data_IF_980108642162
#
_entry.id   IF_980108642162
#
_cell.length_a   1.000
_cell.length_b   1.000
_cell.length_c   1.000
_cell.angle_alpha   90.00
_cell.angle_beta   90.00
_cell.angle_gamma   90.00
#
_symmetry.space_group_name_H-M   'P 1'
#
loop_
_entity.id
_entity.type
_entity.pdbx_description
1 polymer ?
#
# COMPACT_ATOMS: atom_id res chain seq x y z
N UNK A 1 -30.27 3.89 -11.10
CA UNK A 1 -28.87 4.19 -11.14
C UNK A 1 -28.57 5.44 -9.66
N UNK A 2 -27.60 4.70 -9.20
CA UNK A 2 -26.81 5.54 -7.99
C UNK A 2 -26.71 6.93 -8.05
N UNK A 3 -26.67 8.18 -7.63
CA UNK A 3 -25.73 9.42 -7.39
C UNK A 3 -24.22 8.99 -7.98
N UNK A 4 -23.27 8.36 -7.48
CA UNK A 4 -22.18 8.33 -8.06
C UNK A 4 -22.13 7.52 -9.38
N UNK A 5 -22.89 6.62 -9.53
CA UNK A 5 -22.69 6.26 -11.17
C UNK A 5 -23.30 7.06 -12.14
N UNK A 6 -24.23 8.02 -12.15
CA UNK A 6 -24.81 9.20 -13.07
C UNK A 6 -22.95 10.10 -13.05
N UNK A 7 -22.65 10.47 -11.59
CA UNK A 7 -21.28 11.38 -11.71
C UNK A 7 -20.40 10.30 -12.46
N UNK A 8 -20.36 9.37 -12.14
CA UNK A 8 -18.66 8.45 -13.06
C UNK A 8 -19.46 8.53 -14.66
N UNK A 9 -20.80 8.27 -14.89
CA UNK A 9 -21.01 8.33 -16.38
C UNK A 9 -20.89 10.17 -16.80
N UNK A 10 -21.13 10.79 -16.30
CA UNK A 10 -20.47 12.04 -16.76
C UNK A 10 -19.07 12.36 -17.26
N UNK A 11 -18.23 12.06 -15.97
CA UNK A 11 -16.71 11.81 -16.09
C UNK A 11 -15.99 11.22 -16.98
N UNK A 12 -16.77 9.82 -17.23
CA UNK A 12 -16.49 9.31 -18.28
C UNK A 12 -17.10 10.11 -20.12
N UNK A 13 -18.06 10.68 -19.72
CA UNK A 13 -18.31 11.52 -21.19
C UNK A 13 -17.13 12.82 -21.38
N UNK A 14 -17.29 13.16 -20.21
CA UNK A 14 -15.62 13.78 -20.37
C UNK A 14 -14.33 13.69 -20.94
N UNK A 15 -13.66 12.33 -20.38
CA UNK A 15 -13.13 11.31 -20.81
C UNK A 15 -12.88 11.15 -22.39
N UNK A 16 -14.44 10.92 -22.67
CA UNK A 16 -14.23 10.63 -24.00
C UNK A 16 -14.13 12.03 -24.85
N UNK A 17 -14.47 12.69 -24.37
CA UNK A 17 -14.31 14.00 -25.44
C UNK A 17 -12.71 14.45 -25.44
N UNK A 18 -12.36 14.57 -24.24
CA UNK A 18 -10.80 14.79 -24.37
C UNK A 18 -9.90 13.60 -24.89
N UNK A 19 -10.01 12.69 -24.97
CA UNK A 19 -9.23 11.45 -25.39
C UNK A 19 -9.79 10.94 -27.43
N UNK A 20 -10.86 11.94 -27.67
CA UNK A 20 -11.86 12.05 -29.24
C UNK A 20 -12.12 10.78 -29.19
N UNK A 21 -13.48 10.00 -27.91
CA UNK A 21 -13.78 9.20 -28.28
C UNK A 21 -15.08 9.27 -28.63
N UNK A 22 -15.62 9.94 -29.31
CA UNK A 22 -17.12 10.92 -30.27
C UNK A 22 -17.73 9.71 -29.97
N UNK A 23 -19.45 9.51 -29.78
CA UNK A 23 -20.72 9.24 -30.16
C UNK A 23 -19.53 7.33 -29.66
N UNK A 24 -18.98 7.61 -28.68
CA UNK A 24 -18.27 5.88 -28.17
C UNK A 24 -19.90 5.45 -27.57
N UNK A 25 -19.43 3.64 -27.34
CA UNK A 25 -20.47 2.86 -26.87
C UNK A 25 -19.74 2.99 -25.69
N UNK A 26 -20.04 2.83 -24.25
CA UNK A 26 -19.66 2.86 -22.85
C UNK A 26 -19.91 1.29 -22.45
N UNK A 27 -19.54 0.42 -22.15
CA UNK A 27 -19.63 -0.40 -21.11
C UNK A 27 -18.79 -0.43 -19.85
N UNK A 28 -19.45 -0.44 -18.63
CA UNK A 28 -19.64 -0.73 -17.54
C UNK A 28 -19.85 -1.89 -16.50
N UNK A 29 -18.47 -2.54 -15.96
CA UNK A 29 -18.69 -3.67 -15.47
C UNK A 29 -18.56 -3.48 -14.02
N UNK A 30 -18.86 -3.32 -13.46
CA UNK A 30 -19.07 -3.68 -11.43
C UNK A 30 -18.18 -4.81 -11.04
N UNK A 31 -16.83 -5.17 -9.97
CA UNK A 31 -17.17 -6.11 -9.79
C UNK A 31 -16.57 -6.40 -8.22
N UNK A 32 -15.95 -7.16 -7.71
CA UNK A 32 -16.06 -6.39 -6.13
C UNK A 32 -14.10 -7.90 -5.79
N UNK A 33 -13.27 -7.15 -5.33
CA UNK A 33 -12.04 -8.07 -4.95
C UNK A 33 -12.08 -9.21 -4.23
N UNK A 34 -13.22 -9.30 -3.45
CA UNK A 34 -13.33 -10.32 -2.06
C UNK A 34 -12.49 -10.12 -1.20
N UNK A 35 -12.63 -9.06 -0.58
CA UNK A 35 -12.22 -8.40 0.82
C UNK A 35 -9.97 -8.53 0.53
N UNK A 36 -9.99 -7.74 -0.39
CA UNK A 36 -9.01 -6.89 -0.93
C UNK A 36 -8.87 -5.16 -1.57
N UNK A 37 -9.99 -4.92 -1.64
CA UNK A 37 -10.37 -3.53 -1.40
C UNK A 37 -12.16 -3.42 -0.57
N UNK A 38 -11.56 -2.77 0.50
CA UNK A 38 -12.78 -2.81 1.54
C UNK A 38 -13.64 -1.48 1.43
N UNK A 39 -12.52 -0.37 0.59
CA UNK A 39 -13.31 1.02 1.07
C UNK A 39 -13.74 0.90 -0.33
N UNK A 40 -13.95 0.39 -1.44
CA UNK A 40 -14.32 1.60 -2.70
C UNK A 40 -15.38 0.17 -3.49
N UNK A 41 -16.22 0.69 -4.52
CA UNK A 41 -16.78 -0.28 -5.70
C UNK A 41 -15.59 -0.02 -6.97
N UNK A 42 -15.44 -1.18 -7.24
CA UNK A 42 -14.44 -0.82 -8.57
C UNK A 42 -15.47 -1.50 -9.84
N UNK A 43 -14.95 -0.68 -11.00
CA UNK A 43 -15.86 -1.09 -12.43
C UNK A 43 -14.46 -1.36 -13.56
N UNK A 44 -14.51 -2.06 -14.26
CA UNK A 44 -13.89 -2.05 -15.81
C UNK A 44 -15.04 -1.16 -16.52
N UNK A 45 -14.31 -0.76 -17.55
CA UNK A 45 -15.07 0.03 -18.21
C UNK A 45 -14.66 0.01 -19.71
N UNK A 46 -15.15 0.20 -20.98
CA UNK A 46 -14.40 -0.17 -22.37
C UNK A 46 -15.16 0.65 -22.91
N UNK A 47 -14.52 2.00 -23.94
CA UNK A 47 -14.94 2.97 -24.31
C UNK A 47 -14.83 2.83 -25.77
N UNK A 48 -16.09 2.33 -26.43
CA UNK A 48 -15.51 1.86 -28.12
C UNK A 48 -16.01 3.20 -29.41
N UNK A 49 -14.99 2.91 -30.03
CA UNK A 49 -15.42 4.48 -30.91
C UNK A 49 -14.66 4.00 -32.33
N UNK A 50 -15.54 4.08 -32.83
CA UNK A 50 -15.88 3.81 -34.66
C UNK A 50 -14.22 4.12 -34.98
N UNK A 51 -13.61 3.43 -35.58
CA UNK A 51 -12.13 3.48 -36.27
C UNK A 51 -10.74 3.47 -34.81
N UNK A 52 -11.64 3.47 -33.63
CA UNK A 52 -10.63 3.34 -33.09
C UNK A 52 -10.22 2.34 -31.66
N UNK A 53 -9.10 1.91 -31.79
CA UNK A 53 -9.19 0.80 -30.19
C UNK A 53 -9.68 1.14 -29.30
N UNK A 54 -10.27 0.01 -28.70
CA UNK A 54 -11.36 -0.33 -27.29
C UNK A 54 -10.49 0.99 -25.96
N UNK A 55 -10.53 1.99 -25.70
CA UNK A 55 -9.84 2.26 -24.10
C UNK A 55 -10.94 1.68 -23.31
N UNK A 56 -9.48 0.70 -22.74
CA UNK A 56 -9.74 -0.14 -21.27
C UNK A 56 -9.76 1.05 -20.03
N UNK A 57 -10.38 0.87 -19.20
CA UNK A 57 -10.37 1.73 -17.45
C UNK A 57 -10.84 1.28 -16.94
N UNK A 58 -10.09 1.89 -15.55
CA UNK A 58 -10.44 0.92 -14.44
C UNK A 58 -10.95 2.18 -13.38
N UNK A 59 -12.13 2.02 -12.96
CA UNK A 59 -12.67 3.33 -11.62
C UNK A 59 -12.73 2.77 -10.23
N UNK A 60 -12.51 3.64 -9.33
CA UNK A 60 -12.58 3.31 -7.97
C UNK A 60 -13.71 4.58 -7.61
N UNK A 61 -14.50 3.84 -7.03
CA UNK A 61 -15.57 4.86 -6.52
C UNK A 61 -15.41 4.58 -5.19
N UNK A 62 -15.65 5.73 -4.07
CA UNK A 62 -15.73 5.52 -2.79
C UNK A 62 -17.10 4.86 -2.44
N UNK A 63 -17.33 3.81 -1.90
CA UNK A 63 -18.34 3.87 -0.50
C UNK A 63 -18.39 3.47 0.73
N UNK A 64 -17.50 4.52 1.30
CA UNK A 64 -17.59 4.53 2.40
C UNK A 64 -18.13 5.55 3.20
N UNK A 65 -19.36 4.79 3.98
CA UNK A 65 -20.38 5.98 4.52
C UNK A 65 -19.88 7.33 5.59
N UNK A 66 -20.60 7.68 5.34
CA UNK A 66 -20.41 9.47 6.63
C UNK A 66 -19.90 9.07 7.86
N UNK A 67 -20.50 7.60 8.58
CA UNK A 67 -20.16 7.51 9.90
C UNK A 67 -19.46 7.06 10.17
N UNK A 68 -18.38 6.05 9.02
CA UNK A 68 -16.96 5.83 8.77
C UNK A 68 -16.09 6.59 8.88
N UNK A 69 -16.51 7.63 7.45
CA UNK A 69 -15.77 8.62 7.41
C UNK A 69 -15.71 9.65 8.66
N UNK A 70 -16.52 9.50 9.15
CA UNK A 70 -16.38 10.68 10.44
C UNK A 70 -15.03 9.82 11.64
N UNK A 71 -15.48 9.10 11.54
CA UNK A 71 -14.91 8.23 12.67
C UNK A 71 -12.91 7.77 12.01
N UNK A 72 -13.13 7.69 10.34
CA UNK A 72 -11.96 7.42 10.38
C UNK A 72 -10.59 8.90 10.00
N UNK A 73 -11.53 9.59 9.90
CA UNK A 73 -11.52 11.09 9.31
C UNK A 73 -10.31 11.01 8.49
N UNK A 74 -10.92 9.84 7.28
CA UNK A 74 -10.11 9.72 5.93
C UNK A 74 -10.57 10.36 4.92
N UNK A 75 -9.12 11.09 4.84
CA UNK A 75 -8.61 11.82 3.56
C UNK A 75 -8.11 11.06 2.54
N UNK A 76 -8.31 9.47 2.75
CA UNK A 76 -7.64 8.27 2.05
C UNK A 76 -7.95 9.15 0.33
N UNK A 77 -9.18 8.66 -0.03
CA UNK A 77 -9.18 9.08 -1.36
C UNK A 77 -8.56 10.40 -2.00
N UNK A 78 -8.64 11.37 -1.07
CA UNK A 78 -8.17 12.96 -1.56
C UNK A 78 -6.26 12.37 -1.73
N UNK A 79 -5.78 11.70 -0.83
CA UNK A 79 -4.76 11.21 -1.03
C UNK A 79 -4.06 10.54 -1.95
N UNK A 80 -4.99 10.06 -2.51
CA UNK A 80 -4.77 9.08 -3.97
C UNK A 80 -4.68 9.77 -4.80
N UNK A 81 -6.16 10.79 -4.87
CA UNK A 81 -6.20 11.80 -5.50
C UNK A 81 -4.95 12.87 -5.97
N UNK A 82 -4.24 13.04 -4.88
CA UNK A 82 -3.61 13.92 -4.73
C UNK A 82 -1.85 13.41 -5.52
N UNK A 83 -1.89 12.09 -5.41
CA UNK A 83 -0.76 11.45 -5.61
C UNK A 83 -0.71 11.30 -6.90
N UNK A 84 -1.71 11.07 -8.00
CA UNK A 84 -2.11 11.21 -9.39
C UNK A 84 -2.00 12.25 -10.08
N UNK A 85 -2.78 13.09 -9.16
CA UNK A 85 -2.67 14.95 -9.93
C UNK A 85 -2.02 15.51 -9.82
N UNK A 86 -1.27 15.27 -8.78
CA UNK A 86 0.01 16.53 -8.05
C UNK A 86 1.20 15.83 -8.04
N UNK A 87 1.48 14.70 -7.11
CA UNK A 87 2.38 14.19 -6.25
C UNK A 87 3.17 13.22 -7.71
N UNK A 88 3.02 12.94 -8.15
CA UNK A 88 2.95 11.76 -9.39
C UNK A 88 3.80 12.66 -10.76
N UNK A 89 3.33 14.34 -10.85
CA UNK A 89 3.68 14.97 -11.95
C UNK A 89 4.63 15.29 -11.34
N UNK A 90 5.35 15.85 -10.23
CA UNK A 90 6.14 16.13 -9.55
C UNK A 90 7.86 14.96 -9.65
N UNK A 91 7.03 13.92 -9.44
CA UNK A 91 8.11 13.07 -9.67
C UNK A 91 8.52 12.53 -10.92
N UNK A 92 7.44 12.61 -12.44
CA UNK A 92 7.68 12.77 -13.31
C UNK A 92 8.93 14.02 -13.80
N UNK A 93 8.52 15.12 -13.29
CA UNK A 93 9.28 16.34 -13.63
C UNK A 93 10.97 15.18 -12.58
N UNK A 94 10.98 15.50 -11.64
CA UNK A 94 12.36 15.20 -11.39
C UNK A 94 12.87 13.85 -12.55
N UNK A 95 12.39 12.72 -12.41
CA UNK A 95 12.88 12.05 -13.35
C UNK A 95 13.52 12.32 -15.07
N UNK A 96 12.54 13.58 -15.37
CA UNK A 96 12.87 14.04 -16.51
C UNK A 96 14.11 14.88 -16.27
N UNK A 97 14.36 15.74 -15.65
CA UNK A 97 15.72 16.53 -14.96
C UNK A 97 16.55 15.48 -15.11
N UNK A 98 16.58 14.52 -14.36
CA UNK A 98 17.69 13.74 -14.52
C UNK A 98 18.19 12.42 -15.64
N UNK A 99 17.10 12.83 -16.62
CA UNK A 99 17.00 11.77 -17.77
C UNK A 99 17.14 10.44 -17.34
N UNK A 100 16.18 9.81 -16.39
CA UNK A 100 16.13 8.90 -16.07
C UNK A 100 15.52 7.72 -17.22
N UNK A 101 16.35 7.01 -17.39
CA UNK A 101 15.14 5.58 -18.49
C UNK A 101 14.06 5.35 -17.83
N UNK A 102 13.19 5.12 -18.98
CA UNK A 102 11.70 4.60 -18.71
C UNK A 102 11.55 3.23 -18.27
N UNK A 103 12.42 2.44 -18.09
CA UNK A 103 12.74 0.88 -17.14
C UNK A 103 13.24 1.63 -15.55
N UNK A 104 13.45 2.02 -15.57
CA UNK A 104 13.72 2.41 -13.99
C UNK A 104 13.26 3.54 -13.36
N UNK A 105 11.75 4.19 -14.35
CA UNK A 105 10.95 5.41 -13.66
C UNK A 105 10.05 4.65 -12.78
N UNK A 106 9.22 4.92 -11.59
CA UNK A 106 8.09 4.58 -10.87
C UNK A 106 6.92 4.14 -12.18
N UNK A 107 6.42 2.56 -12.12
CA UNK A 107 5.85 2.43 -12.54
C UNK A 107 4.39 2.47 -12.00
N UNK A 108 3.51 3.40 -12.63
CA UNK A 108 1.74 3.74 -11.69
C UNK A 108 1.25 3.78 -13.52
N UNK A 109 -0.46 3.21 -12.93
CA UNK A 109 -1.25 3.05 -13.61
C UNK A 109 -1.62 4.83 -14.18
N UNK A 110 -1.73 5.23 -15.46
CA UNK A 110 -2.25 6.50 -16.18
C UNK A 110 -3.97 6.92 -15.55
N UNK A 111 -3.88 8.42 -15.24
CA UNK A 111 -5.02 8.46 -14.10
C UNK A 111 -5.31 9.62 -15.99
N UNK A 112 -6.81 8.91 -15.91
CA UNK A 112 -7.66 9.60 -16.67
C UNK A 112 -8.17 10.52 -16.56
N UNK A 113 -9.27 10.56 -15.50
CA UNK A 113 -9.50 11.95 -14.66
C UNK A 113 -10.00 11.25 -13.43
N UNK A 114 -10.68 12.10 -12.85
CA UNK A 114 -10.92 12.02 -10.99
C UNK A 114 -12.14 13.17 -10.83
N UNK A 115 -12.84 12.88 -10.32
CA UNK A 115 -14.16 13.59 -9.33
C UNK A 115 -14.15 13.89 -8.14
N UNK A 116 -13.60 15.20 -7.10
CA UNK A 116 -13.80 15.06 -6.04
C UNK A 116 -14.88 15.66 -5.01
N UNK A 117 -16.24 15.48 -5.69
CA UNK A 117 -16.97 15.31 -4.95
C UNK A 117 -17.07 14.74 -3.80
N UNK A 118 -17.53 15.64 -2.54
CA UNK A 118 -17.52 14.81 -1.18
C UNK A 118 -18.37 13.62 -0.99
N UNK A 119 -17.69 13.02 -0.57
CA UNK A 119 -19.07 11.53 -0.46
C UNK A 119 -18.76 10.42 -1.93
N UNK A 120 -18.63 11.45 -2.96
CA UNK A 120 -18.64 10.95 -4.40
C UNK A 120 -17.31 10.47 -4.84
N UNK A 121 -16.46 10.43 -4.31
CA UNK A 121 -15.14 10.51 -4.84
C UNK A 121 -14.71 9.48 -5.99
N UNK A 122 -14.49 9.53 -7.12
CA UNK A 122 -14.28 8.66 -8.37
C UNK A 122 -12.89 9.06 -8.36
N UNK A 123 -12.04 7.45 -9.14
CA UNK A 123 -10.59 8.03 -10.01
C UNK A 123 -11.05 6.82 -11.01
N UNK A 124 -10.50 7.39 -11.89
CA UNK A 124 -10.35 6.41 -13.17
C UNK A 124 -9.06 6.68 -13.57
N UNK A 125 -8.74 5.28 -13.73
CA UNK A 125 -7.23 4.46 -14.10
C UNK A 125 -7.18 3.90 -15.35
N UNK A 126 -6.16 3.91 -15.68
CA UNK A 126 -5.77 2.89 -16.68
C UNK A 126 -6.02 1.62 -16.23
N UNK A 127 -6.74 0.52 -17.42
CA UNK A 127 -6.98 -0.81 -16.72
C UNK A 127 -6.04 -1.61 -17.04
N UNK A 128 -4.76 -1.65 -15.75
CA UNK A 128 -3.61 -2.66 -16.46
C UNK A 128 -4.02 -4.41 -16.43
N UNK A 129 -5.57 -4.89 -16.19
CA UNK A 129 -5.99 -6.24 -16.30
C UNK A 129 -6.60 -6.48 -17.79
N UNK A 130 -6.60 -5.46 -18.34
CA UNK A 130 -6.70 -5.62 -20.05
C UNK A 130 -5.14 -5.80 -20.19
N UNK A 131 -4.49 -5.75 -20.03
CA UNK A 131 -2.67 -5.40 -20.28
C UNK A 131 -1.87 -7.04 -19.71
N UNK A 132 -2.81 -7.71 -18.89
CA UNK A 132 -2.52 -9.34 -18.62
C UNK A 132 -2.05 -8.82 -16.89
N UNK A 133 -2.14 -7.76 -16.87
CA UNK A 133 -1.98 -7.45 -15.29
C UNK A 133 -2.71 -8.27 -14.01
N UNK A 134 -2.30 -8.66 -13.05
CA UNK A 134 -2.84 -9.41 -12.26
C UNK A 134 -2.76 -9.10 -10.58
N UNK A 135 -2.89 -9.14 -10.01
CA UNK A 135 -2.36 -9.33 -8.39
C UNK A 135 -2.23 -10.67 -8.01
N UNK A 136 -1.38 -10.44 -6.75
CA UNK A 136 -0.49 -11.56 -6.34
C UNK A 136 -1.67 -12.47 -4.85
N UNK A 137 -1.76 -13.67 -5.28
CA UNK A 137 -2.70 -14.22 -4.32
C UNK A 137 -1.87 -14.56 -2.32
N UNK A 138 -3.19 -13.09 -2.25
CA UNK A 138 -2.41 -12.69 -0.71
C UNK A 138 -2.52 -14.32 0.41
N UNK A 139 -3.16 -15.00 -0.25
CA UNK A 139 -2.60 -16.62 0.56
C UNK A 139 -1.58 -17.89 0.63
N UNK A 140 -1.24 -17.10 -0.01
CA UNK A 140 0.34 -17.73 -0.71
C UNK A 140 1.31 -17.36 -0.11
N UNK A 141 2.48 -17.43 0.05
CA UNK A 141 3.53 -16.50 0.07
C UNK A 141 4.12 -16.67 -1.23
N UNK A 142 4.88 -15.36 -1.29
CA UNK A 142 5.59 -14.77 -2.69
C UNK A 142 6.88 -15.78 -2.68
N UNK A 143 7.23 -15.47 -4.03
CA UNK A 143 9.24 -16.33 -4.12
C UNK A 143 9.95 -15.19 -4.23
N UNK A 144 10.86 -15.44 -4.57
CA UNK A 144 12.37 -14.64 -4.37
C UNK A 144 11.93 -13.73 -5.57
N UNK A 145 11.15 -14.25 -7.21
CA UNK A 145 10.99 -13.34 -8.16
C UNK A 145 10.34 -12.26 -8.36
N UNK A 146 8.87 -12.74 -7.40
CA UNK A 146 8.46 -11.82 -7.26
C UNK A 146 8.49 -10.74 -5.94
N UNK A 147 9.13 -11.08 -5.14
CA UNK A 147 9.78 -10.05 -3.78
C UNK A 147 10.55 -9.38 -4.09
N UNK A 148 12.25 -9.76 -4.98
CA UNK A 148 12.99 -8.88 -5.38
C UNK A 148 12.49 -7.90 -6.31
N UNK A 149 11.31 -8.22 -7.16
CA UNK A 149 10.48 -7.08 -7.97
C UNK A 149 10.09 -6.26 -7.30
N UNK A 150 9.06 -6.55 -6.49
CA UNK A 150 8.11 -5.77 -5.50
C UNK A 150 8.89 -4.90 -4.87
N UNK A 151 10.20 -5.12 -4.02
CA UNK A 151 11.51 -4.45 -3.43
C UNK A 151 11.62 -3.25 -4.07
N UNK A 152 12.08 -3.59 -5.66
CA UNK A 152 12.77 -2.70 -6.37
C UNK A 152 11.49 -1.95 -7.16
N UNK A 153 10.68 -2.04 -7.32
CA UNK A 153 9.32 -0.84 -7.40
C UNK A 153 9.04 0.02 -6.30
N UNK A 154 9.20 -0.36 -5.02
CA UNK A 154 9.75 0.03 -3.77
C UNK A 154 10.52 1.19 -3.68
N UNK A 155 11.41 0.59 -4.11
CA UNK A 155 13.15 1.55 -3.26
C UNK A 155 12.83 3.12 -5.07
N UNK A 156 12.33 2.42 -5.86
CA UNK A 156 11.84 4.13 -6.93
C UNK A 156 11.28 4.82 -6.34
N UNK A 157 9.87 4.37 -5.35
CA UNK A 157 9.19 5.62 -4.67
C UNK A 157 10.14 5.98 -3.36
N UNK A 158 10.97 5.45 -2.88
CA UNK A 158 11.22 5.93 -1.95
C UNK A 158 12.72 6.68 -2.34
N UNK A 159 13.40 6.28 -3.72
CA UNK A 159 13.86 7.16 -4.09
C UNK A 159 13.74 8.60 -4.74
N UNK A 160 12.79 8.50 -5.26
CA UNK A 160 12.17 10.03 -5.52
C UNK A 160 11.03 10.63 -4.33
N UNK A 161 10.73 10.02 -3.60
CA UNK A 161 10.48 10.79 -2.29
C UNK A 161 11.72 11.31 -1.89
N UNK A 162 13.09 11.01 -1.47
CA UNK A 162 14.05 11.25 -1.11
C UNK A 162 14.64 12.61 -2.29
N UNK A 163 14.40 12.41 -3.61
CA UNK A 163 15.17 13.31 -4.19
C UNK A 163 14.60 14.44 -4.06
N UNK A 164 12.85 14.60 -4.06
CA UNK A 164 11.76 15.05 -4.07
C UNK A 164 12.12 16.41 -2.82
N UNK A 165 12.55 15.64 -1.55
CA UNK A 165 12.79 16.03 -0.32
C UNK A 165 13.86 17.46 -0.17
N UNK A 166 15.11 16.86 -0.75
CA UNK A 166 16.25 17.84 -1.56
C UNK A 166 15.61 18.78 -2.75
N UNK A 167 15.45 18.37 -3.83
CA UNK A 167 15.10 19.71 -4.61
C UNK A 167 13.77 20.53 -4.34
N UNK A 168 12.48 19.94 -3.35
CA UNK A 168 11.42 20.50 -3.48
C UNK A 168 11.28 20.61 -1.97
N UNK A 169 11.90 21.50 -0.70
CA UNK A 169 12.31 21.10 1.01
C UNK A 169 11.05 21.66 1.30
N UNK A 170 10.44 23.00 0.73
CA UNK A 170 9.24 23.55 0.89
C UNK A 170 8.18 22.59 1.07
N UNK A 171 7.62 22.37 -0.32
CA UNK A 171 6.75 21.27 -0.85
C UNK A 171 6.78 20.27 0.18
N UNK A 172 7.92 19.26 0.41
CA UNK A 172 7.72 18.43 1.04
C UNK A 172 7.62 18.40 2.51
N UNK A 173 7.72 20.23 3.20
CA UNK A 173 7.27 20.32 4.97
C UNK A 173 6.16 20.23 4.95
N UNK A 174 5.67 20.83 3.47
CA UNK A 174 3.88 20.61 3.33
C UNK A 174 3.32 19.53 3.51
N UNK A 175 4.14 18.00 2.58
CA UNK A 175 3.37 17.27 3.13
C UNK A 175 3.33 16.33 4.73
N UNK A 176 4.13 16.73 5.64
CA UNK A 176 3.79 16.57 6.71
C UNK A 176 2.85 16.59 7.22
N UNK A 177 1.90 18.00 6.46
CA UNK A 177 0.51 18.39 6.97
C UNK A 177 -0.37 17.79 6.10
N UNK A 178 -0.01 17.48 5.07
CA UNK A 178 -1.04 16.82 4.36
C UNK A 178 -1.20 15.34 4.77
N UNK A 179 -0.30 14.98 4.53
CA UNK A 179 -0.11 13.21 5.10
C UNK A 179 -0.14 13.14 6.83
N UNK A 180 -0.18 14.18 7.19
CA UNK A 180 -0.17 13.93 8.77
C UNK A 180 -1.25 12.73 9.07
N UNK A 181 -0.61 11.34 9.78
CA UNK A 181 -1.27 10.38 10.19
C UNK A 181 -2.31 11.40 11.22
N UNK A 182 -3.26 11.39 11.45
CA UNK A 182 -4.47 11.67 12.24
C UNK A 182 -3.95 10.97 13.49
N UNK A 183 -3.27 10.78 14.13
CA UNK A 183 -3.37 10.14 15.07
C UNK A 183 -3.99 10.54 16.40
N UNK A 184 -4.78 11.49 16.28
CA UNK A 184 -5.96 11.32 17.23
C UNK A 184 -6.86 10.06 17.41
N UNK A 185 -6.20 8.96 16.81
CA UNK A 185 -5.85 7.99 17.62
C UNK A 185 -6.23 7.95 18.90
N UNK A 186 -5.96 8.70 19.77
CA UNK A 186 -7.18 9.30 21.42
C UNK A 186 -8.29 9.07 21.07
N UNK A 187 -9.17 8.59 20.30
CA UNK A 187 -10.59 8.13 20.28
C UNK A 187 -10.32 6.72 21.22
N UNK A 188 -11.24 6.60 22.23
CA UNK A 188 -11.19 5.66 23.13
C UNK A 188 -11.46 4.06 22.16
N UNK A 189 -12.04 4.13 21.29
CA UNK A 189 -12.74 3.11 19.94
C UNK A 189 -11.36 2.58 19.36
N UNK A 190 -10.51 3.30 18.37
CA UNK A 190 -9.94 2.63 18.25
C UNK A 190 -8.64 1.50 19.24
N UNK A 191 -8.52 2.18 20.07
CA UNK A 191 -7.61 1.40 21.32
C UNK A 191 -8.00 -0.03 21.17
N UNK A 192 -9.53 0.42 21.30
CA UNK A 192 -10.33 -0.65 21.98
C UNK A 192 -10.36 -1.96 20.51
N UNK A 193 -10.39 -1.93 19.87
CA UNK A 193 -10.60 -2.93 18.20
C UNK A 193 -9.06 -2.84 18.38
N UNK A 194 -8.05 -2.21 18.25
CA UNK A 194 -6.24 -2.41 18.36
C UNK A 194 -6.27 -4.19 19.47
N UNK A 195 -6.89 -3.37 20.75
CA UNK A 195 -6.96 -4.60 21.90
C UNK A 195 -7.71 -5.81 21.73
N UNK A 196 -8.85 -5.71 21.06
CA UNK A 196 -9.85 -6.68 20.40
C UNK A 196 -8.96 -7.68 19.78
N UNK A 197 -8.54 -7.19 18.38
CA UNK A 197 -8.03 -7.70 17.20
C UNK A 197 -6.36 -8.45 18.37
N UNK A 198 -5.29 -7.75 19.14
CA UNK A 198 -4.44 -8.53 19.32
C UNK A 198 -4.85 -9.37 20.80
N UNK A 199 -6.33 -9.54 21.15
CA UNK A 199 -6.59 -10.65 22.23
C UNK A 199 -6.91 -11.53 21.20
N UNK A 200 -7.51 -11.76 20.31
CA UNK A 200 -7.80 -12.96 19.29
C UNK A 200 -6.62 -13.05 18.86
N UNK A 201 -5.31 -12.60 18.12
CA UNK A 201 -4.70 -13.18 17.93
C UNK A 201 -3.38 -13.83 18.78
N UNK A 202 -3.45 -13.50 19.99
CA UNK A 202 -3.25 -14.10 21.28
C UNK A 202 -3.83 -15.40 21.53
N UNK A 203 -5.20 -15.78 21.28
CA UNK A 203 -5.54 -16.85 21.19
C UNK A 203 -4.89 -18.17 20.45
N UNK A 204 -4.44 -17.76 19.03
CA UNK A 204 -3.54 -18.68 18.25
C UNK A 204 -2.48 -18.98 18.51
N UNK A 205 -1.92 -18.33 19.01
CA UNK A 205 -0.25 -18.61 19.40
C UNK A 205 -0.16 -19.39 20.30
N UNK A 206 0.95 -20.26 20.23
CA UNK A 206 1.18 -21.37 20.82
C UNK A 206 1.98 -20.98 22.41
N UNK A 207 1.96 -22.01 23.21
CA UNK A 207 1.98 -22.00 24.69
C UNK A 207 3.21 -21.80 25.07
N UNK A 208 4.13 -22.30 24.49
CA UNK A 208 5.51 -21.88 24.59
C UNK A 208 6.05 -20.40 24.45
N UNK A 209 5.54 -19.54 23.47
CA UNK A 209 5.55 -18.31 23.24
C UNK A 209 5.04 -17.05 23.84
N UNK A 210 3.66 -17.50 23.87
CA UNK A 210 2.30 -16.31 24.72
C UNK A 210 3.02 -15.65 25.97
N UNK A 211 3.96 -16.09 26.90
CA UNK A 211 4.61 -15.09 27.56
C UNK A 211 5.80 -14.11 27.14
N UNK A 212 5.97 -13.93 26.41
CA UNK A 212 7.20 -13.68 25.11
C UNK A 212 6.54 -12.62 24.45
N UNK A 213 5.48 -13.27 23.61
CA UNK A 213 4.96 -11.79 23.18
C UNK A 213 4.08 -10.75 24.37
N UNK A 214 3.36 -11.23 25.29
CA UNK A 214 2.57 -11.04 26.59
C UNK A 214 3.58 -9.58 26.51
N UNK A 215 4.83 -9.86 26.92
CA UNK A 215 5.76 -9.22 27.62
C UNK A 215 6.51 -7.83 26.54
N UNK A 216 6.16 -8.30 24.99
CA UNK A 216 6.68 -7.57 23.93
C UNK A 216 5.56 -6.37 24.49
N UNK A 217 3.97 -7.29 24.46
CA UNK A 217 3.30 -5.94 24.24
C UNK A 217 2.98 -4.80 25.09
N UNK A 218 3.34 -5.74 26.38
CA UNK A 218 3.58 -4.90 27.52
C UNK A 218 4.50 -3.54 27.45
N UNK A 219 5.84 -3.45 26.80
CA UNK A 219 6.46 -3.00 26.68
C UNK A 219 6.26 -1.87 25.55
N UNK A 220 5.45 -2.33 24.82
CA UNK A 220 4.96 -1.36 23.65
C UNK A 220 3.15 -0.68 24.18
N UNK A 221 3.16 -0.07 24.90
CA UNK A 221 1.70 0.66 25.26
C UNK A 221 1.39 1.02 23.78
N UNK A 222 0.05 1.09 23.53
CA UNK A 222 -1.10 1.67 22.35
C UNK A 222 -0.15 2.67 21.47
N UNK A 223 0.51 3.94 22.93
CA UNK A 223 0.79 5.09 22.13
C UNK A 223 1.84 5.15 21.72
N UNK A 224 2.62 3.90 21.68
CA UNK A 224 4.44 4.01 21.76
C UNK A 224 4.43 3.16 20.14
N UNK A 225 3.32 2.23 19.26
CA UNK A 225 2.97 2.21 18.33
C UNK A 225 3.64 2.71 17.05
N UNK A 226 2.64 4.01 17.25
CA UNK A 226 2.13 5.28 16.53
C UNK A 226 3.88 5.74 15.99
N UNK A 227 5.03 5.53 17.07
CA UNK A 227 6.27 5.67 17.21
C UNK A 227 7.43 5.06 16.12
N UNK A 228 6.68 3.86 15.74
CA UNK A 228 7.54 3.27 14.62
C UNK A 228 7.14 3.83 13.02
N UNK A 229 5.53 4.62 12.98
CA UNK A 229 5.57 5.46 11.74
C UNK A 229 6.18 6.99 11.51
N UNK A 230 6.90 7.20 12.86
CA UNK A 230 7.50 8.51 12.67
C UNK A 230 9.30 8.04 11.98
N UNK A 231 9.53 9.06 10.97
CA UNK A 231 11.03 9.01 10.60
C UNK A 231 11.94 9.28 11.76
N UNK A 232 13.44 8.13 11.18
CA UNK A 232 14.30 8.50 13.12
C UNK A 232 15.67 9.36 12.42
N UNK A 233 16.10 8.66 11.00
CA UNK A 233 17.11 9.40 10.40
C UNK A 233 16.74 9.92 9.16
N UNK A 234 15.90 9.58 7.96
CA UNK A 234 15.56 9.99 6.68
C UNK A 234 14.19 9.91 6.56
N UNK A 235 13.66 11.25 6.82
CA UNK A 235 12.22 11.20 6.41
C UNK A 235 11.80 10.75 4.91
N UNK A 236 11.02 10.31 4.40
CA UNK A 236 10.12 9.98 2.72
C UNK A 236 8.59 9.70 3.14
N UNK A 237 8.10 9.86 1.97
CA UNK A 237 6.84 9.34 1.30
C UNK A 237 6.77 7.87 1.54
N UNK A 238 6.56 7.18 2.43
CA UNK A 238 6.08 5.59 2.86
C UNK A 238 4.65 5.67 2.01
N UNK A 239 4.25 4.29 1.48
CA UNK A 239 3.53 3.61 0.37
C UNK A 239 2.00 3.82 1.43
N UNK A 240 2.25 3.23 2.55
CA UNK A 240 1.83 2.81 4.14
C UNK A 240 0.81 1.71 4.42
N UNK A 241 0.67 1.43 3.00
CA UNK A 241 0.32 -0.34 2.58
C UNK A 241 0.77 -0.83 1.60
N UNK A 242 1.67 -1.18 1.50
CA UNK A 242 2.62 -1.75 1.15
C UNK A 242 2.76 -3.45 1.04
N UNK A 243 1.61 -3.85 0.80
CA UNK A 243 1.08 -5.42 0.44
C UNK A 243 1.09 -5.94 -0.70
N UNK A 244 1.04 -6.96 -1.01
CA UNK A 244 1.11 -8.39 -2.51
C UNK A 244 -0.03 -7.88 -3.30
N UNK A 245 -1.88 -7.48 -2.42
CA UNK A 245 -2.91 -6.88 -3.04
C UNK A 245 -2.83 -5.70 -3.94
N UNK A 246 -1.87 -4.95 -3.70
CA UNK A 246 -1.83 -3.25 -3.93
C UNK A 246 -0.62 -3.18 -5.15
N UNK A 247 -0.20 -4.65 -5.36
CA UNK A 247 0.45 -4.67 -6.63
C UNK A 247 0.31 -5.52 -7.16
N UNK A 248 0.79 -4.73 -8.63
CA UNK A 248 0.05 -5.76 -10.16
C UNK A 248 0.68 -6.38 -10.69
N UNK A 249 0.79 -7.40 -10.93
CA UNK A 249 1.99 -8.03 -11.49
C UNK A 249 1.87 -9.05 -13.20
N UNK A 250 2.54 -8.95 -14.18
CA UNK A 250 2.62 -9.70 -14.92
C UNK A 250 4.02 -9.93 -15.81
N UNK A 251 4.19 -11.56 -16.18
CA UNK A 251 5.39 -12.23 -16.72
C UNK A 251 5.22 -11.68 -18.33
N UNK A 252 6.29 -10.83 -19.37
CA UNK A 252 6.07 -10.60 -19.99
C UNK A 252 6.29 -11.69 -21.09
N UNK A 253 6.45 -12.12 -22.38
CA UNK A 253 7.02 -12.76 -22.80
C UNK A 253 8.17 -13.77 -23.42
N UNK A 254 9.13 -12.38 -22.56
CA UNK A 254 10.29 -12.24 -22.48
C UNK A 254 11.20 -13.46 -21.39
N UNK A 255 10.03 -13.30 -20.42
CA UNK A 255 10.22 -14.23 -18.95
C UNK A 255 10.17 -13.07 -17.98
N UNK A 256 10.47 -11.99 -18.40
CA UNK A 256 10.74 -10.97 -17.77
C UNK A 256 9.27 -10.07 -16.50
N UNK A 257 9.55 -10.31 -15.13
CA UNK A 257 7.94 -9.91 -14.59
C UNK A 257 8.21 -8.49 -14.07
N UNK A 258 7.08 -7.99 -14.76
CA UNK A 258 7.05 -6.68 -14.21
C UNK A 258 5.92 -6.17 -13.38
N UNK A 259 6.27 -5.44 -12.13
CA UNK A 259 5.23 -5.35 -11.21
C UNK A 259 4.92 -3.55 -11.24
N UNK A 260 3.68 -2.96 -10.91
CA UNK A 260 2.66 -1.79 -10.97
C UNK A 260 2.38 -1.58 -9.08
N UNK A 261 2.94 -0.32 -8.62
CA UNK A 261 2.26 -0.20 -7.67
C UNK A 261 1.09 0.31 -7.11
N UNK A 262 -0.55 -0.01 -7.11
CA UNK A 262 -1.06 0.50 -6.68
C UNK A 262 -1.44 1.37 -5.41
N UNK A 263 -2.73 2.25 -5.42
CA UNK A 263 -3.26 1.80 -4.14
C UNK A 263 -2.82 3.22 -3.13
N UNK A 264 -2.06 4.25 -3.71
CA UNK A 264 -1.28 5.14 -2.88
C UNK A 264 -2.18 6.06 -1.87
N UNK A 265 -3.39 5.10 -1.16
CA UNK A 265 -4.31 5.92 -0.34
C UNK A 265 -4.24 6.15 0.85
N UNK A 266 -2.53 5.46 1.16
CA UNK A 266 -2.13 6.02 2.68
C UNK A 266 -1.08 5.99 2.90
N UNK A 267 -0.50 7.11 2.07
CA UNK A 267 0.76 7.49 1.54
C UNK A 267 0.77 8.54 3.12
N UNK A 268 2.00 8.52 3.50
CA UNK A 268 2.73 9.15 5.10
C UNK A 268 4.28 9.52 4.98
N UNK A 269 4.28 10.37 5.21
CA UNK A 269 5.64 11.04 5.92
C UNK A 269 6.10 9.93 7.01
N UNK A 270 7.20 8.91 6.69
CA UNK A 270 7.93 8.19 7.52
C UNK A 270 9.23 8.05 7.36
N UNK A 271 9.79 6.76 8.04
CA UNK A 271 11.06 5.57 7.79
C UNK A 271 10.94 4.90 6.30
N UNK A 272 12.57 4.55 5.58
CA UNK A 272 12.60 3.69 4.89
C UNK A 272 12.14 2.25 4.91
N UNK A 273 12.22 2.14 6.05
CA UNK A 273 11.78 0.20 6.33
C UNK A 273 10.39 -0.01 6.55
N UNK A 274 9.95 1.16 7.14
CA UNK A 274 8.13 0.86 7.32
C UNK A 274 7.39 -0.38 6.12
N UNK A 275 7.47 0.21 5.10
CA UNK A 275 6.93 -0.51 3.68
C UNK A 275 7.63 -1.32 3.89
N UNK A 276 8.77 -2.04 3.98
CA UNK A 276 9.76 -3.17 3.87
C UNK A 276 9.15 -4.05 4.47
N UNK A 277 9.17 -3.69 5.52
CA UNK A 277 8.69 -4.80 7.00
C UNK A 277 7.15 -5.28 6.70
N UNK A 278 6.30 -4.28 6.23
CA UNK A 278 5.40 -4.48 6.02
C UNK A 278 4.86 -5.49 5.09
N UNK A 279 5.85 -5.86 3.77
CA UNK A 279 5.54 -6.57 2.75
C UNK A 279 5.82 -7.95 3.00
N UNK A 280 6.67 -7.94 3.83
CA UNK A 280 7.98 -9.29 4.16
C UNK A 280 6.69 -10.07 5.14
N UNK A 281 6.65 -9.02 6.29
CA UNK A 281 5.82 -10.06 6.80
C UNK A 281 4.22 -10.34 6.73
N UNK A 282 3.47 -9.16 6.37
CA UNK A 282 2.26 -9.44 6.00
C UNK A 282 1.68 -10.17 4.92
N UNK A 283 2.70 -10.76 3.57
CA UNK A 283 2.77 -11.37 2.35
C UNK A 283 4.05 -12.47 2.09
N UNK A 284 4.40 -13.17 3.50
CA UNK A 284 5.48 -14.27 2.98
C UNK A 284 5.26 -15.15 4.45
N UNK A 285 5.74 -16.60 4.33
CA UNK A 285 5.59 -17.54 5.08
C UNK A 285 7.56 -17.41 6.22
N UNK A 286 6.90 -18.32 6.93
CA UNK A 286 8.41 -18.51 7.55
C UNK A 286 9.59 -19.59 7.09
N UNK A 287 9.72 -19.90 6.19
CA UNK A 287 10.40 -20.93 5.21
C UNK A 287 10.86 -19.40 4.07
N UNK A 288 10.44 -18.74 3.24
CA UNK A 288 10.72 -17.57 2.31
C UNK A 288 11.21 -16.77 3.54
N UNK A 289 11.13 -16.46 4.76
CA UNK A 289 11.84 -15.57 5.60
C UNK A 289 13.17 -16.25 5.81
N UNK A 290 13.21 -17.47 6.60
CA UNK A 290 14.52 -18.39 6.61
C UNK A 290 15.45 -18.18 5.49
N UNK A 291 14.83 -18.41 4.44
CA UNK A 291 16.11 -18.35 3.37
C UNK A 291 16.37 -16.86 2.71
N UNK A 292 15.64 -16.04 2.65
CA UNK A 292 15.40 -14.96 2.02
C UNK A 292 15.27 -13.23 2.90
N UNK A 293 15.35 -13.33 3.96
CA UNK A 293 14.66 -12.03 5.41
C UNK A 293 15.69 -11.22 4.79
N UNK A 294 16.93 -12.02 5.09
CA UNK A 294 18.36 -10.67 5.03
C UNK A 294 18.61 -10.23 3.05
N UNK A 295 18.58 -11.56 2.43
CA UNK A 295 18.58 -10.91 0.91
C UNK A 295 17.68 -10.15 0.68
N UNK A 296 16.52 -9.86 0.88
CA UNK A 296 15.73 -9.08 0.68
C UNK A 296 15.88 -7.43 0.89
N UNK A 297 16.23 -7.84 2.28
CA UNK A 297 17.13 -6.56 2.95
C UNK A 297 18.18 -5.42 1.95
N UNK A 298 19.16 -6.34 1.74
CA UNK A 298 19.95 -5.58 1.41
C UNK A 298 20.02 -6.03 -0.57
N UNK A 299 18.73 -6.45 -0.81
CA UNK A 299 18.40 -6.35 -2.25
C UNK A 299 18.11 -5.13 -2.65
N UNK A 300 16.84 -4.31 -1.28
CA UNK A 300 16.07 -3.27 -1.22
C UNK A 300 17.37 -2.15 -1.11
N UNK A 301 18.07 -2.14 -0.45
CA UNK A 301 18.76 -0.97 -0.10
C UNK A 301 19.81 -0.96 -1.41
N UNK A 302 20.48 -2.44 -1.93
CA UNK A 302 20.72 -1.36 -3.06
C UNK A 302 20.38 -1.12 -4.12
N UNK A 303 18.69 -1.47 -4.60
CA UNK A 303 18.14 -0.56 -5.30
C UNK A 303 17.94 0.55 -5.22
N UNK A 304 17.82 0.97 -3.75
CA UNK A 304 17.80 2.31 -3.44
C UNK A 304 19.14 3.40 -3.81
N UNK A 305 19.98 2.53 -3.82
CA UNK A 305 21.19 3.18 -3.75
C UNK A 305 21.23 3.60 -5.42
N UNK A 306 21.03 2.59 -6.07
CA UNK A 306 21.01 2.49 -7.83
C UNK A 306 20.04 3.31 -8.48
N UNK A 307 18.56 3.74 -7.29
CA UNK A 307 17.36 4.42 -7.74
C UNK A 307 17.67 6.03 -7.63
N UNK A 308 18.67 6.67 -6.45
CA UNK A 308 18.99 7.54 -6.02
C UNK A 308 20.06 8.22 -6.71
N UNK A 309 21.58 6.98 -7.50
CA UNK A 309 22.32 7.36 -8.06
C UNK A 309 21.83 7.90 -9.44
N UNK A 310 20.73 7.65 -10.35
CA UNK A 310 19.97 7.96 -11.72
C UNK A 310 19.01 9.22 -10.99
N UNK A 311 18.97 9.74 -9.79
CA UNK A 311 18.66 10.87 -9.76
C UNK A 311 19.44 11.84 -8.88
N UNK A 312 20.67 11.55 -9.52
CA UNK A 312 22.13 12.50 -8.82
C UNK A 312 22.23 12.49 -7.44
N UNK A 313 21.48 11.81 -6.83
CA UNK A 313 22.20 11.79 -5.41
C UNK A 313 22.93 10.98 -4.57
N UNK A 314 23.70 11.21 -4.12
CA UNK A 314 24.30 9.77 -3.10
C UNK A 314 24.15 9.36 -2.37
N UNK A 315 23.55 8.15 -1.97
CA UNK A 315 23.38 7.32 -0.75
C UNK A 315 23.43 7.40 0.76
N UNK A 316 25.35 8.07 0.68
CA UNK A 316 26.00 7.98 1.81
C UNK A 316 25.89 9.42 2.68
N UNK A 317 25.34 9.96 1.57
CA UNK A 317 24.66 11.20 1.95
C UNK A 317 23.68 11.52 2.50
N UNK A 318 22.84 10.95 2.08
CA UNK A 318 20.90 11.31 2.30
C UNK A 318 20.55 9.73 3.74
N UNK A 319 20.88 8.77 3.16
CA UNK A 319 20.81 7.52 4.17
C UNK A 319 22.02 6.18 3.79
N UNK A 320 22.93 6.02 4.54
CA UNK A 320 24.22 5.69 4.42
C UNK A 320 23.81 4.00 5.42
N UNK A 321 24.54 3.08 4.38
CA UNK A 321 24.29 1.63 5.09
C UNK A 321 23.98 1.77 6.79
N UNK A 322 24.76 2.19 7.36
CA UNK A 322 24.76 2.54 8.81
C UNK A 322 23.36 3.14 9.18
N UNK A 323 23.18 4.27 8.58
CA UNK A 323 21.60 4.52 8.75
C UNK A 323 20.48 3.48 8.57
N UNK A 324 20.85 2.60 7.46
CA UNK A 324 20.03 1.94 7.01
C UNK A 324 19.99 1.00 8.25
N UNK A 325 20.83 -0.07 8.72
CA UNK A 325 20.86 -0.56 9.83
C UNK A 325 20.39 -0.15 11.11
N UNK A 326 20.89 0.68 11.39
CA UNK A 326 19.97 1.46 12.38
C UNK A 326 18.74 1.59 12.88
N UNK A 327 18.33 2.34 11.28
CA UNK A 327 16.68 2.52 11.38
C UNK A 327 15.88 0.54 11.41
N UNK A 328 16.96 0.17 10.89
CA UNK A 328 16.15 -1.58 10.38
C UNK A 328 16.59 -2.13 12.01
N UNK A 329 16.81 -1.90 13.12
CA UNK A 329 17.04 -2.14 14.24
C UNK A 329 15.53 -1.74 15.04
N UNK A 330 15.88 -0.31 14.90
CA UNK A 330 14.40 0.36 15.65
C UNK A 330 13.05 0.09 15.12
N UNK A 331 12.79 -0.63 13.72
CA UNK A 331 11.77 -0.53 12.84
C UNK A 331 11.70 -2.17 13.10
N UNK A 332 12.03 -2.87 13.32
CA UNK A 332 12.39 -4.02 13.36
C UNK A 332 11.15 -4.31 14.28
N UNK A 333 11.33 -4.23 15.63
CA UNK A 333 9.65 -4.58 16.26
C UNK A 333 8.64 -4.46 15.62
N UNK A 334 8.07 -3.77 15.09
CA UNK A 334 7.15 -3.29 14.47
C UNK A 334 6.41 -4.46 13.37
N UNK A 335 7.48 -5.59 12.78
CA UNK A 335 7.07 -6.30 11.87
C UNK A 335 6.17 -7.26 12.78
N UNK A 336 6.74 -7.53 14.11
CA UNK A 336 5.78 -8.34 14.85
C UNK A 336 4.40 -8.00 15.07
N UNK A 337 4.26 -6.89 15.36
CA UNK A 337 3.04 -5.92 15.94
C UNK A 337 2.39 -5.79 14.90
N UNK A 338 2.57 -5.03 13.93
CA UNK A 338 1.83 -5.09 12.26
C UNK A 338 1.25 -6.65 11.94
N UNK A 339 2.16 -7.52 11.74
CA UNK A 339 1.94 -9.30 12.02
C UNK A 339 0.12 -9.66 12.67
N UNK A 340 0.38 -9.42 13.99
CA UNK A 340 -0.47 -9.72 14.87
C UNK A 340 -2.05 -8.86 14.76
N UNK A 341 -1.84 -8.01 13.64
CA UNK A 341 -3.24 -6.65 13.57
C UNK A 341 -3.22 -7.10 12.01
N UNK A 342 -2.60 -7.33 11.54
CA UNK A 342 -3.05 -7.62 9.42
C UNK A 342 -3.27 -9.21 9.54
N UNK A 343 -2.32 -10.18 9.89
CA UNK A 343 -2.32 -11.54 9.34
C UNK A 343 -3.71 -11.67 9.20
N UNK A 344 -4.57 -11.79 10.62
CA UNK A 344 -6.50 -12.23 10.32
C UNK A 344 -6.74 -11.50 9.02
N UNK A 345 -6.64 -10.29 9.27
CA UNK A 345 -6.93 -9.69 8.00
C UNK A 345 -6.54 -10.14 6.27
N UNK A 346 -4.99 -10.27 6.40
CA UNK A 346 -5.07 -10.44 4.94
C UNK A 346 -4.92 -11.69 4.76
N UNK A 347 -5.31 -12.70 5.81
CA UNK A 347 -5.73 -14.13 5.57
C UNK A 347 -7.35 -14.71 5.50
N UNK A 348 -7.94 -13.39 5.76
CA UNK A 348 -9.78 -13.95 5.55
C UNK A 348 -9.93 -14.55 3.98
N UNK A 349 -10.52 -15.56 3.78
CA UNK A 349 -10.95 -16.12 2.40
C UNK A 349 -12.32 -14.65 1.70
N UNK A 350 -12.43 -14.35 0.97
CA UNK A 350 -13.09 -13.70 -0.08
C UNK A 350 -14.36 -14.13 0.56
N UNK A 351 -15.03 -15.10 0.87
CA UNK A 351 -16.89 -15.08 1.17
C UNK A 351 -16.39 -15.02 2.62
N UNK A 352 -15.75 -15.20 3.49
CA UNK A 352 -15.70 -14.06 4.53
C UNK A 352 -15.11 -13.02 5.23
N UNK A 353 -14.61 -12.16 4.04
CA UNK A 353 -14.39 -10.88 4.13
C UNK A 353 -15.13 -10.47 4.60
N UNK A 354 -14.54 -9.34 5.71
CA UNK A 354 -16.03 -7.93 5.86
C UNK A 354 -16.25 -6.86 4.83
N UNK A 355 -17.79 -6.91 5.07
CA UNK A 355 -18.40 -5.85 4.07
C UNK A 355 -18.70 -4.22 4.61
N UNK A 356 -18.18 -3.11 4.10
CA UNK A 356 -18.06 -2.39 4.29
C UNK A 356 -19.98 -1.14 3.98
N UNK A 357 -20.37 -1.75 3.36
CA UNK A 357 -21.71 -1.21 3.46
C UNK A 357 -22.38 -1.67 4.16
N UNK A 358 -23.29 -0.94 4.37
CA UNK A 358 -24.47 -0.48 5.64
C UNK A 358 -24.11 0.26 6.96
N UNK A 359 -24.90 -0.63 8.24
CA UNK A 359 -24.71 0.54 9.33
C UNK A 359 -23.60 0.06 9.60
N UNK A 360 -22.18 -0.14 9.35
CA UNK A 360 -20.91 -1.56 9.93
C UNK A 360 -20.48 -0.22 10.50
N UNK A 361 -19.51 -0.51 11.69
CA UNK A 361 -18.89 0.42 12.26
C UNK A 361 -17.06 -0.49 12.32
N UNK A 362 -15.92 0.39 12.33
CA UNK A 362 -14.61 -0.20 12.24
C UNK A 362 -14.46 -1.11 12.82
N UNK A 363 -14.87 -2.24 13.74
CA UNK A 363 -15.01 -3.27 14.16
C UNK A 363 -15.20 -4.48 13.67
N UNK A 364 -15.54 -4.08 12.20
CA UNK A 364 -15.21 -5.12 11.04
C UNK A 364 -14.18 -5.97 10.88
N UNK A 365 -13.11 -4.81 11.14
CA UNK A 365 -11.77 -5.29 10.56
C UNK A 365 -11.35 -5.68 11.93
N UNK A 366 -12.04 -5.95 12.81
CA UNK A 366 -11.48 -7.50 14.15
C UNK A 366 -12.11 -8.88 13.62
N UNK A 367 -10.96 -8.87 12.55
CA UNK A 367 -11.73 -10.70 12.11
C UNK A 367 -10.37 -12.07 13.18
N UNK A 368 -11.32 -12.74 13.27
CA UNK A 368 -10.67 -13.89 14.28
C UNK A 368 -10.05 -14.85 13.34
N UNK A 369 -8.86 -14.99 13.37
CA UNK A 369 -7.40 -15.92 12.87
C UNK A 369 -8.05 -16.82 12.47
N UNK A 370 -7.61 -17.00 11.14
CA UNK A 370 -7.89 -18.92 10.42
C UNK A 370 -6.62 -19.44 10.88
N UNK A 371 -7.08 -20.52 10.21
CA UNK A 371 -5.55 -21.28 10.13
C UNK A 371 -4.30 -21.19 9.76
N UNK A 372 -4.81 -20.60 8.44
CA UNK A 372 -3.51 -19.73 7.60
C UNK A 372 -2.76 -18.63 8.38
N UNK A 373 -3.74 -17.45 8.83
CA UNK A 373 -3.31 -16.64 9.90
C UNK A 373 -2.51 -17.31 11.38
N UNK A 374 -3.31 -18.39 11.90
CA UNK A 374 -2.61 -18.95 13.16
C UNK A 374 -1.18 -19.73 12.79
N UNK A 375 -0.57 -20.22 11.25
CA UNK A 375 -0.07 -20.81 11.40
C UNK A 375 1.03 -20.02 10.68
N UNK A 376 0.70 -18.15 9.65
CA UNK A 376 1.54 -17.50 9.46
C UNK A 376 2.24 -16.43 10.56
N UNK A 377 1.08 -16.58 11.91
CA UNK A 377 1.30 -15.86 13.17
C UNK A 377 2.66 -16.37 13.76
N UNK A 378 2.06 -17.55 13.97
CA UNK A 378 3.90 -18.42 14.63
C UNK A 378 5.06 -18.39 13.99
N UNK A 379 5.00 -18.60 12.55
CA UNK A 379 5.85 -18.23 11.69
C UNK A 379 6.98 -16.79 11.98
N UNK A 380 6.20 -15.73 11.96
CA UNK A 380 6.36 -14.56 12.50
C UNK A 380 7.40 -14.69 13.89
N UNK A 381 6.20 -15.00 14.78
CA UNK A 381 6.81 -15.39 15.99
C UNK A 381 8.26 -15.80 16.60
N UNK A 382 8.41 -17.38 15.42
CA UNK A 382 10.10 -18.01 15.31
C UNK A 382 10.51 -16.96 14.83
N UNK A 383 10.29 -15.93 14.01
CA UNK A 383 11.37 -15.43 13.40
C UNK A 383 11.71 -14.57 14.61
N UNK A 384 10.82 -13.66 15.30
CA UNK A 384 11.10 -12.68 16.12
C UNK A 384 11.63 -13.39 17.07
N UNK A 385 11.74 -14.70 17.66
CA UNK A 385 12.46 -15.30 18.90
C UNK A 385 14.29 -15.55 18.09
N UNK A 386 14.07 -16.10 16.87
CA UNK A 386 15.42 -16.00 16.27
C UNK A 386 16.36 -15.10 16.29
N UNK A 387 15.31 -13.27 16.16
CA UNK A 387 15.83 -12.45 15.79
C UNK A 387 16.74 -11.56 17.09
N UNK A 388 16.52 -12.52 18.36
CA UNK A 388 17.05 -11.67 19.33
C UNK A 388 15.20 -10.67 19.71
N UNK A 389 13.82 -10.23 19.41
CA UNK A 389 13.29 -9.15 19.56
C UNK A 389 12.45 -10.24 20.83
N UNK A 390 12.14 -10.78 20.84
CA UNK A 390 10.89 -12.02 21.70
C UNK A 390 11.79 -12.73 22.50
#
# INVERSE_FOLDING_TARGET
MSDVEQLLRSLLDTIATEYDYKDCETKLQSFSTGGANYTSQLHHITLSATGKDDLKLFAKSAIVNENIRAEARSEIFETEMFFYSELLKQFQVIENEHNVPIEYRLSTPKLYGCSREYLKEILVLEDLSAQGFHTHDRLKSFDWNYASKSVTELSKLHALSIAHSKEYPEKFDALYTKFKLRTDVESSKSTHIMECIIRMAMAVIKEENKSKVQAFLQKFKNNEFNKFLMPFRRPLIAHGDFRQSNLMHRTREDGQLEVVLLDYQTLQISNPIIDLVYFIFSGSDEEFRAKHYRQLLDHYYLELCNALTRLGVDANEVYSKDDFEYELEKIQPYGLMISLVLLPMVTVESENAPKMDGDNDIRVFAIKPNELAATRLNGVINDFVRLGVL
#
